data_IF_361796516886
#
_entry.id   IF_361796516886
#
_cell.length_a   1.000
_cell.length_b   1.000
_cell.length_c   1.000
_cell.angle_alpha   90.00
_cell.angle_beta   90.00
_cell.angle_gamma   90.00
#
_symmetry.space_group_name_H-M   'P 1'
#
loop_
_entity.id
_entity.type
_entity.pdbx_description
1 polymer ?
#
# COMPACT_ATOMS: atom_id res chain seq x y z
N UNK A 1 -12.57 -5.28 -0.80
CA UNK A 1 -11.40 -6.82 -1.60
C UNK A 1 -12.14 -8.02 -0.24
N UNK A 2 -11.52 -8.77 -1.64
CA UNK A 2 -12.40 -10.26 -1.07
C UNK A 2 -10.94 -10.84 -0.34
N UNK A 3 -11.22 -12.16 0.46
CA UNK A 3 -10.58 -12.26 1.71
C UNK A 3 -8.94 -13.26 0.48
N UNK A 4 -8.76 -13.32 -0.76
CA UNK A 4 -7.74 -13.90 -1.58
C UNK A 4 -7.13 -12.61 -1.65
N UNK A 5 -7.77 -11.44 -2.12
CA UNK A 5 -7.17 -10.40 -2.88
C UNK A 5 -6.11 -9.47 -1.24
N UNK A 6 -6.93 -9.82 -0.24
CA UNK A 6 -6.07 -9.24 1.58
C UNK A 6 -5.09 -10.31 1.66
N UNK A 7 -4.90 -11.88 1.13
CA UNK A 7 -4.20 -12.48 1.24
C UNK A 7 -2.92 -12.18 0.36
N UNK A 8 -3.01 -12.14 -1.12
CA UNK A 8 -2.25 -11.70 -1.58
C UNK A 8 -1.35 -10.47 -1.75
N UNK A 9 -2.04 -9.42 -1.17
CA UNK A 9 -1.43 -8.43 -0.66
C UNK A 9 -0.94 -8.24 0.56
N UNK A 10 -1.15 -9.29 1.59
CA UNK A 10 -0.14 -9.31 2.76
C UNK A 10 0.93 -10.37 2.41
N UNK A 11 1.02 -11.15 1.79
CA UNK A 11 2.25 -11.75 1.06
C UNK A 11 2.70 -10.52 0.36
N UNK A 12 2.80 -9.78 -0.13
CA UNK A 12 3.71 -8.93 -0.99
C UNK A 12 4.10 -7.74 -0.13
N UNK A 13 3.49 -7.68 0.81
CA UNK A 13 3.99 -6.60 1.60
C UNK A 13 4.94 -6.92 2.96
N UNK A 14 4.77 -8.28 3.15
CA UNK A 14 5.84 -8.76 4.15
C UNK A 14 6.51 -9.25 3.10
N UNK A 15 6.94 -8.80 1.92
CA UNK A 15 8.13 -8.78 1.21
C UNK A 15 9.34 -8.03 1.18
N UNK A 16 8.10 -6.80 1.26
CA UNK A 16 9.04 -5.42 1.36
C UNK A 16 9.38 -5.16 2.27
N UNK A 17 8.41 -5.54 3.69
CA UNK A 17 9.23 -5.41 5.14
C UNK A 17 10.63 -6.49 5.09
N UNK A 18 10.48 -7.51 4.76
CA UNK A 18 11.29 -8.17 4.79
C UNK A 18 12.74 -7.27 4.30
N UNK A 19 12.53 -7.20 3.00
CA UNK A 19 13.76 -6.21 1.99
C UNK A 19 14.13 -4.85 2.83
N UNK A 20 13.21 -4.52 4.02
CA UNK A 20 13.92 -3.37 4.57
C UNK A 20 13.34 -2.46 3.70
N UNK A 21 12.19 -2.49 3.29
CA UNK A 21 11.60 -1.15 1.97
C UNK A 21 10.17 -0.58 3.35
N UNK A 22 10.45 0.57 3.25
CA UNK A 22 9.71 1.48 4.11
C UNK A 22 8.18 1.40 2.99
N UNK A 23 7.02 1.71 4.17
CA UNK A 23 5.69 1.75 3.65
C UNK A 23 5.03 2.87 4.25
N UNK A 24 4.74 3.52 3.17
CA UNK A 24 3.37 4.70 3.17
C UNK A 24 2.14 4.48 3.47
N UNK A 25 1.27 4.81 3.92
CA UNK A 25 -0.35 4.87 3.85
C UNK A 25 -0.64 6.77 4.90
N UNK A 26 -0.84 6.87 3.15
CA UNK A 26 -1.62 8.25 2.98
C UNK A 26 -1.03 9.62 3.80
N UNK A 27 0.64 9.02 3.15
CA UNK A 27 1.74 9.89 3.86
C UNK A 27 3.00 10.12 4.83
N UNK A 28 1.84 9.16 5.49
CA UNK A 28 2.61 8.58 6.83
C UNK A 28 3.56 6.96 6.89
N UNK A 29 4.50 6.86 7.39
CA UNK A 29 4.79 5.57 7.60
C UNK A 29 4.22 4.56 8.53
N UNK A 30 4.01 3.39 7.76
CA UNK A 30 3.08 2.57 8.41
C UNK A 30 3.15 0.91 8.67
N UNK A 31 2.63 0.39 8.33
CA UNK A 31 2.73 -1.72 8.61
C UNK A 31 1.74 -2.36 7.56
N UNK A 32 2.30 -3.54 7.23
CA UNK A 32 1.79 -4.47 6.37
C UNK A 32 0.14 -4.80 6.80
N UNK A 33 0.51 -4.40 8.70
CA UNK A 33 -1.38 -4.70 8.80
C UNK A 33 -2.25 -3.79 8.93
N UNK A 34 -2.07 -2.56 9.24
CA UNK A 34 -2.39 -1.36 9.24
C UNK A 34 -2.83 -1.06 7.48
N UNK A 35 -1.93 -1.47 6.56
CA UNK A 35 -2.30 -1.19 5.14
C UNK A 35 -3.11 -1.73 4.44
N UNK A 36 -2.98 -3.44 5.36
CA UNK A 36 -4.44 -4.08 5.06
C UNK A 36 -5.66 -3.93 5.31
N UNK A 37 -5.76 -3.46 6.43
CA UNK A 37 -6.88 -3.45 7.37
C UNK A 37 -7.94 -1.84 6.23
N UNK A 38 -6.71 -1.07 5.82
CA UNK A 38 -7.32 0.11 5.23
C UNK A 38 -7.75 0.08 3.87
N UNK A 39 -7.04 -1.19 3.38
CA UNK A 39 -8.02 -2.01 2.08
C UNK A 39 -9.18 -3.11 2.45
N UNK A 40 -9.55 -3.45 3.32
CA UNK A 40 -10.91 -3.97 3.96
C UNK A 40 -11.74 -3.11 4.18
N UNK A 41 -11.42 -1.80 4.70
CA UNK A 41 -12.69 -0.81 5.23
C UNK A 41 -12.41 0.26 4.16
N UNK A 42 -12.03 0.30 3.15
CA UNK A 42 -12.18 1.54 2.53
C UNK A 42 -13.22 0.99 1.73
N UNK A 43 -14.21 2.53 1.26
CA UNK A 43 -15.54 2.52 0.60
C UNK A 43 -15.46 3.78 0.04
N UNK A 44 -16.13 3.78 -0.98
CA UNK A 44 -15.65 5.05 -2.51
C UNK A 44 -14.69 5.56 -2.52
N UNK A 45 -13.85 4.46 -2.52
CA UNK A 45 -12.28 5.26 -3.41
C UNK A 45 -11.61 3.45 -3.63
N UNK A 46 -10.06 4.02 -3.86
CA UNK A 46 -9.36 3.48 -3.94
C UNK A 46 -7.90 3.33 -3.36
N UNK A 47 -7.18 2.32 -3.20
CA UNK A 47 -6.33 2.84 -2.81
C UNK A 47 -4.81 2.67 -3.93
N UNK A 48 -4.59 4.06 -4.43
CA UNK A 48 -3.14 3.92 -5.61
C UNK A 48 -1.81 3.93 -4.83
N UNK A 49 -0.94 2.91 -5.53
CA UNK A 49 0.40 2.56 -5.54
C UNK A 49 0.97 3.42 -5.97
N UNK A 50 2.49 4.02 -5.36
CA UNK A 50 3.61 4.57 -5.69
C UNK A 50 4.68 4.19 -5.70
N UNK A 51 5.43 3.62 -6.56
CA UNK A 51 6.93 3.13 -5.82
C UNK A 51 8.16 4.15 -6.38
N UNK A 52 8.45 4.06 -4.60
CA UNK A 52 9.48 5.65 -4.77
C UNK A 52 10.70 4.82 -5.17
N UNK A 53 11.42 5.37 -6.02
CA UNK A 53 12.59 5.60 -6.47
C UNK A 53 13.80 6.34 -6.06
N UNK A 54 14.95 5.51 -6.47
CA UNK A 54 16.05 6.64 -6.21
C UNK A 54 16.82 6.92 -7.35
N UNK A 55 18.06 7.98 -7.35
CA UNK A 55 18.04 7.89 -8.53
C UNK A 55 18.90 7.13 -9.47
N UNK A 56 19.12 5.88 -8.93
CA UNK A 56 19.19 4.53 -9.18
C UNK A 56 18.21 3.85 -10.35
N UNK A 57 17.44 4.10 -9.59
CA UNK A 57 16.22 3.49 -10.03
C UNK A 57 15.64 2.10 -9.07
N UNK A 58 16.32 2.07 -7.78
CA UNK A 58 15.97 1.16 -7.19
C UNK A 58 14.83 1.33 -5.82
N UNK A 59 14.38 0.69 -5.54
CA UNK A 59 13.19 0.87 -4.78
C UNK A 59 13.27 1.17 -3.39
N UNK A 60 13.39 2.40 -3.26
CA UNK A 60 13.67 2.89 -1.63
C UNK A 60 12.16 3.53 -0.59
N UNK A 61 11.21 3.28 -1.99
CA UNK A 61 9.64 2.57 -0.31
C UNK A 61 8.42 2.71 -1.22
N UNK A 62 7.38 2.09 -0.79
CA UNK A 62 6.26 1.81 -1.28
C UNK A 62 5.18 2.77 -0.76
N UNK A 63 4.10 3.48 -1.58
CA UNK A 63 2.62 4.64 -0.86
C UNK A 63 1.71 4.28 -1.27
N UNK A 64 0.97 4.16 -0.40
CA UNK A 64 -0.36 3.06 -0.41
C UNK A 64 -1.30 4.79 -0.58
N UNK A 65 -1.60 5.67 -1.20
CA UNK A 65 -2.81 6.41 -0.90
C UNK A 65 -4.25 6.81 -1.54
N UNK A 66 -5.10 6.77 -0.87
CA UNK A 66 -6.54 6.32 -0.90
C UNK A 66 -6.85 8.17 -1.34
N UNK A 67 -7.40 7.41 -3.01
CA UNK A 67 -8.36 8.13 -3.94
C UNK A 67 -9.53 8.26 -4.29
N UNK A 68 -10.18 8.82 -3.40
CA UNK A 68 -11.80 9.29 -3.40
C UNK A 68 -12.42 8.71 -4.89
N UNK A 69 -13.28 7.83 -5.19
CA UNK A 69 -14.24 8.32 -6.38
C UNK A 69 -15.06 9.35 -6.00
N UNK A 70 -14.89 9.97 -6.77
CA UNK A 70 -15.53 10.86 -7.09
C UNK A 70 -16.93 10.73 -8.61
N UNK A 71 -17.79 10.98 -7.92
CA UNK A 71 -18.96 11.05 -9.42
C UNK A 71 -18.92 12.68 -10.28
N UNK A 72 -18.62 12.37 -11.64
CA UNK A 72 -18.96 13.39 -12.26
C UNK A 72 -19.70 14.51 -12.30
#
# INVERSE_FOLDING_TARGET
>A
MNKREVNVLHQELEIYREMGIPLYLNGKKSTPKRIEKAYRIAEEGVYMRDYIQDDTGRLKGLSFDFVREEEP
#
